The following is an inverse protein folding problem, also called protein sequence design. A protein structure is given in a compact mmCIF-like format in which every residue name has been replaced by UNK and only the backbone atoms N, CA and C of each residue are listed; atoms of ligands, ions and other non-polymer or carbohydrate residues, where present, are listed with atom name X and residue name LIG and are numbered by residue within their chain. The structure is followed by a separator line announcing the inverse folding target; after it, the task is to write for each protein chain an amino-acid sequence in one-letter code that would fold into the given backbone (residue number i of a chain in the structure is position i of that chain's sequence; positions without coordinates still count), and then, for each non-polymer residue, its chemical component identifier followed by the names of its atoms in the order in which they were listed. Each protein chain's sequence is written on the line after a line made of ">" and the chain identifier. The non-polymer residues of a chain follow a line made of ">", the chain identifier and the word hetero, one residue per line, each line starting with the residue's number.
data_IF_980672901481
#
_entry.id   IF_980672901481
#
_cell.length_a   1.000
_cell.length_b   1.000
_cell.length_c   1.000
_cell.angle_alpha   90.00
_cell.angle_beta   90.00
_cell.angle_gamma   90.00
#
_symmetry.space_group_name_H-M   'P 1'
#
loop_
_entity.id
_entity.type
_entity.pdbx_description
1 polymer ?
#
# COMPACT_ATOMS: atom_id res chain seq x y z
N UNK A 1 -36.20 10.03 -5.12
CA UNK A 1 -34.67 9.98 -5.47
C UNK A 1 -34.08 8.95 -5.76
N UNK A 2 -33.51 8.19 -6.95
CA UNK A 2 -33.50 7.26 -7.04
C UNK A 2 -32.23 7.22 -7.80
N UNK A 3 -30.89 7.01 -6.69
CA UNK A 3 -29.33 6.95 -7.49
C UNK A 3 -29.61 5.63 -7.65
N UNK A 4 -29.71 5.36 -8.30
CA UNK A 4 -29.34 3.87 -9.18
C UNK A 4 -27.55 3.56 -9.29
N UNK A 5 -27.11 3.11 -8.16
CA UNK A 5 -25.79 2.97 -8.07
C UNK A 5 -25.39 1.90 -9.05
N UNK A 6 -25.11 2.60 -10.13
CA UNK A 6 -24.79 2.29 -11.47
C UNK A 6 -23.54 1.86 -11.05
N UNK A 7 -23.07 -0.04 -10.93
CA UNK A 7 -22.12 -0.84 -10.69
C UNK A 7 -21.32 0.07 -11.92
N UNK A 8 -20.70 0.76 -12.20
CA UNK A 8 -19.93 1.06 -12.91
C UNK A 8 -18.71 0.52 -12.04
N UNK A 9 -18.07 -1.01 -12.68
CA UNK A 9 -17.19 -1.45 -12.58
C UNK A 9 -15.65 -0.64 -12.39
N UNK A 10 -15.41 0.07 -11.19
CA UNK A 10 -14.48 1.28 -10.98
C UNK A 10 -13.06 0.21 -11.15
N UNK A 11 -12.91 -0.28 -12.18
CA UNK A 11 -11.36 -0.32 -12.26
C UNK A 11 -10.60 0.60 -11.63
N UNK A 12 -9.99 0.03 -10.27
CA UNK A 12 -9.21 1.15 -9.73
C UNK A 12 -7.90 0.26 -9.46
N UNK A 13 -6.53 1.65 -9.93
CA UNK A 13 -5.27 1.18 -9.42
C UNK A 13 -5.41 1.41 -8.15
N UNK A 14 -4.28 0.73 -7.14
CA UNK A 14 -3.87 1.36 -5.95
C UNK A 14 -2.32 1.27 -5.86
N UNK A 15 -1.75 2.11 -5.45
CA UNK A 15 -0.53 1.93 -4.62
C UNK A 15 -0.37 1.38 -3.46
N UNK A 16 -0.08 0.64 -3.36
CA UNK A 16 0.78 0.29 -1.77
C UNK A 16 2.32 0.16 -1.52
N UNK A 17 2.20 0.81 -0.42
CA UNK A 17 3.90 1.10 0.15
C UNK A 17 4.18 -0.52 0.68
N UNK A 18 5.44 -0.17 -0.35
CA UNK A 18 6.24 -1.59 -0.05
C UNK A 18 6.84 -1.84 1.52
N UNK A 19 6.81 -0.72 1.86
CA UNK A 19 7.71 -0.71 3.21
C UNK A 19 6.69 -1.12 4.77
N UNK A 20 5.69 -1.15 4.45
CA UNK A 20 4.25 -1.46 5.42
C UNK A 20 3.35 -2.11 5.35
N UNK A 21 2.86 -2.54 3.87
CA UNK A 21 1.84 -2.90 3.12
C UNK A 21 0.83 -2.02 2.71
N UNK A 22 0.99 -0.50 3.66
CA UNK A 22 -0.30 0.51 3.61
C UNK A 22 -0.67 0.77 2.21
N UNK A 23 -1.80 1.42 2.26
CA UNK A 23 -2.22 2.07 0.88
C UNK A 23 -2.27 3.16 1.05
N UNK A 24 -1.81 3.84 0.03
CA UNK A 24 -0.96 5.32 0.02
C UNK A 24 -1.94 5.62 -0.94
N UNK A 25 -2.44 5.41 -2.17
CA UNK A 25 -3.71 6.26 -3.29
C UNK A 25 -4.54 5.32 -4.03
N UNK A 26 -5.52 5.49 -4.22
CA UNK A 26 -6.12 4.79 -5.06
C UNK A 26 -6.44 5.61 -6.22
N UNK A 27 -5.81 5.28 -7.73
CA UNK A 27 -6.05 5.93 -8.91
C UNK A 27 -6.65 5.32 -9.81
N UNK A 28 -7.64 6.48 -10.31
CA UNK A 28 -8.32 6.12 -11.37
C UNK A 28 -7.63 5.58 -12.20
N UNK A 29 -8.06 4.32 -12.91
CA UNK A 29 -6.93 3.13 -14.37
C UNK A 29 -8.08 2.58 -14.54
N UNK A 30 -8.02 2.66 -16.07
CA UNK A 30 -8.85 1.76 -17.02
C UNK A 30 -8.84 0.16 -17.03
N UNK A 31 -7.70 -0.69 -15.76
CA UNK A 31 -7.48 -1.53 -15.56
C UNK A 31 -7.08 -1.73 -13.79
N UNK A 32 -7.30 -2.47 -12.98
CA UNK A 32 -6.98 -3.37 -11.70
C UNK A 32 -5.75 -3.52 -11.84
N UNK A 33 -4.77 -2.30 -11.29
CA UNK A 33 -3.67 -2.64 -11.36
C UNK A 33 -2.96 -2.31 -9.52
N UNK A 34 -2.09 -3.08 -9.12
CA UNK A 34 -1.23 -2.65 -8.04
C UNK A 34 0.12 -2.50 -8.47
N UNK A 35 0.12 -0.79 -7.27
CA UNK A 35 1.63 -0.53 -8.21
C UNK A 35 2.39 -0.42 -6.48
N UNK A 36 3.78 -0.10 -6.59
CA UNK A 36 4.03 -0.24 -5.28
C UNK A 36 4.88 0.85 -5.36
N UNK A 37 5.00 1.82 -4.07
CA UNK A 37 5.46 2.64 -3.63
C UNK A 37 6.17 2.97 -2.66
N UNK A 38 6.82 4.31 -2.06
CA UNK A 38 7.05 4.30 -0.37
C UNK A 38 6.23 5.50 -0.23
N UNK A 39 5.65 5.41 1.37
CA UNK A 39 5.07 6.48 1.79
C UNK A 39 5.59 7.05 3.12
N UNK A 40 5.40 8.02 3.36
CA UNK A 40 6.31 9.25 4.07
C UNK A 40 4.96 9.25 5.45
N UNK A 41 4.52 7.82 6.21
CA UNK A 41 3.84 8.13 7.31
C UNK A 41 5.07 7.38 8.01
N UNK A 42 4.65 8.25 9.22
CA UNK A 42 5.80 7.74 10.17
C UNK A 42 5.60 6.39 11.01
N UNK A 43 4.46 5.91 11.37
CA UNK A 43 4.30 4.60 11.80
C UNK A 43 5.27 3.63 10.45
N UNK A 44 5.24 3.88 9.34
CA UNK A 44 5.82 3.33 8.26
C UNK A 44 7.37 3.45 8.21
N UNK A 45 7.81 4.47 8.77
CA UNK A 45 9.48 4.72 8.90
C UNK A 45 9.63 3.75 9.97
N UNK A 46 8.76 4.09 11.24
CA UNK A 46 9.32 3.29 12.96
C UNK A 46 9.28 1.72 12.62
N UNK A 47 8.37 1.28 11.42
CA UNK A 47 8.42 -0.10 11.21
C UNK A 47 9.82 -0.39 10.70
N UNK A 48 10.49 0.17 9.84
CA UNK A 48 11.85 0.27 9.26
C UNK A 48 12.53 0.25 10.10
N UNK A 49 12.48 0.67 11.34
CA UNK A 49 13.61 1.14 12.18
C UNK A 49 13.68 0.05 13.29
N UNK A 50 12.52 -0.78 13.43
CA UNK A 50 12.52 -1.85 14.59
C UNK A 50 12.90 -3.20 13.81
N UNK A 51 12.13 -3.23 12.05
CA UNK A 51 13.25 -4.36 10.86
C UNK A 51 14.36 -3.96 10.55
N UNK A 52 15.38 -3.10 10.86
CA UNK A 52 16.80 -3.27 11.08
C UNK A 52 17.19 -3.95 12.35
N UNK A 53 16.86 -5.01 12.38
CA UNK A 53 16.93 -6.17 13.31
C UNK A 53 18.64 -6.68 12.62
N UNK A 54 20.14 -6.23 12.76
CA UNK A 54 21.01 -7.01 12.07
C UNK A 54 20.73 -8.42 11.31
N UNK A 55 20.49 -8.69 11.00
CA UNK A 55 21.21 -10.12 10.03
C UNK A 55 21.98 -10.78 10.46
N UNK A 56 21.81 -11.42 11.77
CA UNK A 56 22.57 -11.91 12.48
C UNK A 56 22.40 -12.32 14.49
N UNK A 57 21.61 -13.14 14.05
CA UNK A 57 20.71 -13.17 15.14
C UNK A 57 20.55 -15.27 14.68
N UNK A 58 21.68 -15.48 14.35
CA UNK A 58 21.77 -17.37 14.51
C UNK A 58 23.80 -17.31 15.03
N UNK A 59 23.88 -16.89 16.41
CA UNK A 59 25.02 -17.71 16.63
C UNK A 59 25.06 -19.10 17.51
N UNK A 60 24.94 -19.83 17.23
CA UNK A 60 25.04 -20.62 18.19
C UNK A 60 24.90 -21.33 19.92
#
# INVERSE_FOLDING_TARGET
>A
MNESMNNLNVNMGVIICKHCNSQVETLNTNRMVVYYGVCDQPECRQLHRSLDVPVNMYAE
#
